data_IF_809692048461
#
_entry.id   IF_809692048461
#
_cell.length_a   1.000
_cell.length_b   1.000
_cell.length_c   1.000
_cell.angle_alpha   90.00
_cell.angle_beta   90.00
_cell.angle_gamma   90.00
#
_symmetry.space_group_name_H-M   'P 1'
#
loop_
_entity.id
_entity.type
_entity.pdbx_description
1 polymer ?
#
# COMPACT_ATOMS: atom_id res chain seq x y z
N UNK A 1 36.63 8.40 16.03
CA UNK A 1 35.60 8.46 14.87
C UNK A 1 35.84 6.89 14.10
N UNK A 2 34.21 6.19 14.75
CA UNK A 2 33.75 5.07 13.75
C UNK A 2 32.27 4.81 14.44
N UNK A 3 31.64 5.88 14.13
CA UNK A 3 30.18 5.24 14.62
C UNK A 3 29.38 4.50 13.37
N UNK A 4 29.31 3.37 13.11
CA UNK A 4 28.95 2.28 12.55
C UNK A 4 27.60 2.56 12.14
N UNK A 5 27.04 3.63 11.43
CA UNK A 5 25.48 3.97 11.17
C UNK A 5 25.02 2.25 10.37
N UNK A 6 24.88 1.64 10.69
CA UNK A 6 24.45 0.56 10.15
C UNK A 6 22.50 0.79 10.02
N UNK A 7 21.95 1.84 9.49
CA UNK A 7 21.06 1.63 9.32
C UNK A 7 20.42 0.24 8.04
N UNK A 8 20.08 -0.37 8.84
CA UNK A 8 19.60 -2.05 8.11
C UNK A 8 18.41 -1.06 6.73
N UNK A 9 18.65 -1.51 5.50
CA UNK A 9 17.27 -1.34 4.52
C UNK A 9 16.04 -1.59 5.20
N UNK A 10 15.49 -0.50 4.55
CA UNK A 10 14.38 -0.91 5.54
C UNK A 10 13.37 -1.65 4.41
N UNK A 11 12.51 -2.81 5.05
CA UNK A 11 12.77 -4.23 4.42
C UNK A 11 11.71 -3.23 3.14
N UNK A 12 11.77 -4.10 2.15
CA UNK A 12 11.67 -3.37 0.94
C UNK A 12 9.96 -4.04 0.69
N UNK A 13 9.18 -3.13 1.08
CA UNK A 13 7.54 -2.96 0.89
C UNK A 13 7.22 -3.89 -0.74
N UNK A 14 7.50 -5.11 -0.65
CA UNK A 14 7.24 -5.76 -1.28
C UNK A 14 6.07 -6.44 -1.47
N UNK A 15 5.55 -5.90 -2.80
CA UNK A 15 3.65 -6.42 -3.01
C UNK A 15 3.34 -7.56 -2.99
N UNK A 16 2.24 -7.78 -2.56
CA UNK A 16 1.71 -8.69 -2.75
C UNK A 16 0.88 -9.19 -3.86
N UNK A 17 1.23 -10.65 -4.26
CA UNK A 17 1.18 -10.49 -5.47
C UNK A 17 0.58 -12.35 -5.84
N UNK A 18 -0.69 -12.02 -5.94
CA UNK A 18 -1.78 -13.12 -6.34
C UNK A 18 -1.14 -13.94 -7.98
N UNK A 19 0.01 -14.55 -8.13
CA UNK A 19 -0.01 -14.99 -9.84
C UNK A 19 -1.05 -15.59 -10.40
N UNK A 20 -1.46 -15.94 -11.59
CA UNK A 20 -2.04 -15.66 -12.97
C UNK A 20 -1.60 -17.35 -13.02
N UNK A 21 -3.03 -17.81 -12.64
CA UNK A 21 -2.86 -19.68 -13.29
C UNK A 21 -2.25 -20.24 -14.67
N UNK A 22 -2.24 -19.43 -16.07
CA UNK A 22 -1.90 -19.39 -16.74
C UNK A 22 -0.71 -17.99 -17.26
N UNK A 23 -0.26 -18.04 -17.95
CA UNK A 23 0.35 -17.02 -18.42
C UNK A 23 -0.39 -15.32 -18.33
N UNK A 24 -0.06 -15.06 -17.80
CA UNK A 24 -0.75 -13.46 -17.77
C UNK A 24 -0.48 -12.60 -18.99
N UNK A 25 -2.26 -12.14 -19.28
CA UNK A 25 -1.67 -11.75 -20.69
C UNK A 25 -2.64 -10.10 -19.74
N UNK A 26 -3.52 -9.72 -18.83
CA UNK A 26 -3.71 -8.56 -18.23
C UNK A 26 -3.06 -8.83 -16.46
N UNK A 27 -3.52 -7.26 -16.13
CA UNK A 27 -3.22 -7.19 -14.36
C UNK A 27 -4.21 -6.40 -13.92
N UNK A 28 -4.35 -6.42 -12.30
CA UNK A 28 -5.08 -5.55 -11.67
C UNK A 28 -4.12 -5.21 -10.45
N UNK A 29 -3.74 -3.69 -10.57
CA UNK A 29 -3.04 -3.49 -9.56
C UNK A 29 -4.46 -2.55 -8.66
N UNK A 30 -4.27 -2.69 -7.40
CA UNK A 30 -5.39 -2.63 -6.48
C UNK A 30 -4.88 -2.20 -5.27
N UNK A 31 -4.74 -0.57 -4.85
CA UNK A 31 -4.79 0.04 -3.75
C UNK A 31 -5.42 -0.13 -2.52
N UNK A 32 -5.07 -0.73 -1.27
CA UNK A 32 -5.66 -0.75 -0.34
C UNK A 32 -5.72 0.52 0.08
N UNK A 33 -7.04 0.59 1.43
CA UNK A 33 -7.45 1.79 1.96
C UNK A 33 -6.79 2.12 3.24
N UNK A 34 -6.93 3.04 3.86
CA UNK A 34 -5.89 3.71 5.02
C UNK A 34 -5.70 1.96 6.26
N UNK A 35 -4.65 2.03 7.19
CA UNK A 35 -4.75 0.78 7.82
C UNK A 35 -4.55 -0.28 7.29
N UNK A 36 -4.39 -0.63 6.52
CA UNK A 36 -4.58 -2.37 5.71
C UNK A 36 -3.45 -2.42 4.72
N UNK A 37 -2.92 -3.35 4.67
CA UNK A 37 -2.15 -4.22 3.51
C UNK A 37 -2.41 -4.90 1.94
N UNK A 38 -1.60 -4.65 1.40
CA UNK A 38 -2.04 -5.52 0.06
C UNK A 38 -2.30 -7.27 0.31
N UNK A 39 -1.76 -7.54 1.63
CA UNK A 39 -2.15 -9.07 1.33
C UNK A 39 -3.62 -9.30 2.21
N UNK A 40 -4.08 -8.68 2.50
CA UNK A 40 -5.84 -8.87 2.78
C UNK A 40 -6.53 -8.72 1.98
N UNK A 41 -6.23 -7.52 0.75
CA UNK A 41 -6.59 -7.81 -0.60
C UNK A 41 -6.54 -8.88 -1.50
N UNK A 42 -5.16 -9.01 -1.25
CA UNK A 42 -4.81 -10.87 -2.42
C UNK A 42 -5.45 -11.70 -1.56
N UNK A 43 -5.86 -12.26 -0.17
CA UNK A 43 -7.15 -13.27 -0.19
C UNK A 43 -7.96 -13.19 -0.58
N UNK A 44 -8.52 -11.52 -0.58
CA UNK A 44 -10.01 -11.80 -1.49
C UNK A 44 -9.68 -11.81 -2.63
N UNK A 45 -8.83 -11.41 -3.56
CA UNK A 45 -8.58 -11.86 -5.12
C UNK A 45 -8.66 -13.32 -5.05
N UNK A 46 -7.87 -14.23 -4.57
CA UNK A 46 -7.92 -15.39 -5.16
C UNK A 46 -8.85 -15.94 -4.84
N UNK A 47 -10.20 -15.74 -4.11
CA UNK A 47 -11.59 -16.15 -3.92
C UNK A 47 -12.18 -15.47 -5.80
N UNK A 48 -11.88 -14.58 -6.10
CA UNK A 48 -12.73 -14.45 -7.36
C UNK A 48 -11.69 -14.10 -8.61
N UNK A 49 -10.43 -14.70 -8.79
CA UNK A 49 -9.13 -14.54 -9.70
C UNK A 49 -9.56 -15.67 -11.11
N UNK A 50 -9.03 -14.83 -11.68
CA UNK A 50 -9.15 -15.28 -13.50
C UNK A 50 -8.01 -15.64 -13.71
N UNK A 51 -8.24 -16.63 -14.53
CA UNK A 51 -6.86 -17.74 -14.68
C UNK A 51 -5.78 -16.82 -15.60
N UNK A 52 -5.78 -15.94 -16.13
CA UNK A 52 -5.45 -15.10 -17.07
C UNK A 52 -4.38 -13.57 -16.29
N UNK A 53 -5.29 -13.28 -15.10
CA UNK A 53 -5.06 -11.77 -14.56
C UNK A 53 -4.22 -11.85 -13.06
N UNK A 54 -3.18 -11.34 -12.99
CA UNK A 54 -2.30 -11.55 -11.77
C UNK A 54 -2.57 -10.53 -11.15
N UNK A 55 -2.90 -10.44 -10.05
CA UNK A 55 -3.82 -9.59 -9.03
C UNK A 55 -2.15 -8.90 -8.30
N UNK A 56 -1.84 -7.22 -8.00
CA UNK A 56 -0.90 -7.21 -7.33
C UNK A 56 -1.32 -5.66 -6.29
N UNK A 57 -1.07 -6.29 -5.29
CA UNK A 57 -1.40 -5.35 -4.10
C UNK A 57 -0.16 -4.83 -3.48
N UNK A 58 0.20 -3.46 -4.27
CA UNK A 58 1.55 -2.52 -2.93
C UNK A 58 0.41 -2.46 -1.43
N UNK A 59 2.20 -2.69 -0.44
CA UNK A 59 1.83 -1.78 0.51
C UNK A 59 2.31 -0.57 0.71
N UNK A 60 1.45 0.07 1.37
CA UNK A 60 2.69 1.54 1.63
C UNK A 60 3.67 1.60 3.10
N UNK A 61 3.96 2.52 3.21
CA UNK A 61 5.04 2.63 4.38
C UNK A 61 3.69 2.98 5.18
N UNK A 62 4.52 2.76 7.04
CA UNK A 62 3.55 3.67 7.91
C UNK A 62 4.21 4.86 8.42
N UNK A 63 3.21 5.76 8.04
CA UNK A 63 3.20 7.32 8.39
C UNK A 63 2.08 7.83 9.29
N UNK A 64 2.35 8.90 10.22
CA UNK A 64 1.46 9.86 11.25
C UNK A 64 -0.13 10.21 9.97
N UNK A 65 -0.99 9.96 10.57
CA UNK A 65 -2.24 10.11 9.28
C UNK A 65 -2.95 11.19 10.59
N UNK A 66 -3.18 12.64 9.95
CA UNK A 66 -3.38 13.60 10.89
C UNK A 66 -5.01 13.74 11.14
N UNK A 67 -5.80 13.29 10.13
CA UNK A 67 -7.17 12.52 10.04
C UNK A 67 -7.48 11.42 11.50
N UNK A 68 -6.70 10.75 11.86
CA UNK A 68 -6.08 9.96 13.04
C UNK A 68 -5.35 10.24 14.12
N UNK A 69 -5.53 11.45 14.39
CA UNK A 69 -4.98 11.93 15.70
C UNK A 69 -3.50 11.47 15.48
N UNK A 70 -3.07 11.89 14.34
CA UNK A 70 -1.63 11.18 14.30
C UNK A 70 -1.05 10.14 14.37
N UNK A 71 -1.64 9.03 14.43
CA UNK A 71 -1.41 7.64 15.01
C UNK A 71 -0.67 7.33 13.69
N UNK A 72 0.18 6.59 13.87
CA UNK A 72 1.24 5.84 12.73
C UNK A 72 0.68 4.55 12.09
N UNK A 73 0.40 4.85 10.81
CA UNK A 73 -0.37 3.99 10.62
C UNK A 73 0.24 3.82 8.78
N UNK A 74 -0.60 2.45 7.86
CA UNK A 74 -0.14 2.41 6.69
C UNK A 74 -1.02 3.33 5.44
N UNK A 75 -0.25 4.33 5.06
CA UNK A 75 -0.60 5.37 4.37
C UNK A 75 -0.01 5.62 3.10
N UNK A 76 -0.96 5.96 1.42
CA UNK A 76 -0.16 6.59 0.72
C UNK A 76 0.17 7.65 0.71
N UNK A 77 -0.42 8.85 1.99
CA UNK A 77 -0.41 10.05 1.95
C UNK A 77 -0.90 10.70 3.21
N UNK A 78 -0.70 11.66 3.58
CA UNK A 78 -1.72 12.25 5.05
C UNK A 78 -2.95 12.35 4.56
N UNK A 79 -3.81 11.89 5.59
CA UNK A 79 -5.29 12.36 5.28
C UNK A 79 -5.56 13.24 6.23
N UNK A 80 -6.25 14.85 5.53
CA UNK A 80 -6.28 15.40 7.20
C UNK A 80 -7.78 15.69 7.29
N UNK A 81 -8.84 15.34 6.20
CA UNK A 81 -10.51 15.21 6.23
C UNK A 81 -11.03 14.82 5.28
N UNK A 82 -12.53 14.27 5.06
CA UNK A 82 -13.18 13.60 4.56
C UNK A 82 -14.04 14.54 3.48
N UNK A 83 -14.23 15.65 4.19
CA UNK A 83 -15.24 16.64 3.25
C UNK A 83 -14.43 17.46 2.03
N UNK A 84 -15.49 17.50 1.38
CA UNK A 84 -15.24 17.75 -0.05
C UNK A 84 -14.00 19.06 -0.21
N UNK A 85 -14.13 20.15 0.97
CA UNK A 85 -13.34 21.41 1.05
C UNK A 85 -12.07 20.66 2.32
N UNK A 86 -12.20 19.51 2.64
CA UNK A 86 -10.70 19.39 3.23
C UNK A 86 -9.50 19.87 2.33
N UNK A 87 -8.62 20.56 3.20
CA UNK A 87 -7.45 20.38 2.58
C UNK A 87 -6.83 19.02 2.22
N UNK A 88 -6.00 18.73 1.11
CA UNK A 88 -5.54 17.83 0.54
C UNK A 88 -3.88 17.80 0.70
N UNK A 89 -3.36 16.15 0.67
CA UNK A 89 -1.75 16.50 1.23
C UNK A 89 -1.21 16.30 -0.37
N UNK A 90 -0.96 17.78 -0.63
CA UNK A 90 -0.71 17.73 -2.20
C UNK A 90 0.98 17.51 -2.18
N UNK A 91 1.55 17.66 -1.37
CA UNK A 91 2.99 17.43 -1.30
C UNK A 91 3.46 15.79 -1.53
N UNK A 92 2.20 14.53 -0.90
CA UNK A 92 1.97 13.23 -0.91
C UNK A 92 1.79 12.89 -1.22
N UNK A 93 0.56 13.19 -2.46
CA UNK A 93 -0.04 13.14 -3.51
C UNK A 93 0.73 13.04 -4.83
N UNK A 94 0.99 11.84 -5.40
CA UNK A 94 2.04 11.79 -6.30
C UNK A 94 1.56 11.16 -7.54
#
# INVERSE_FOLDING_TARGET
MCGSNMSAPLPAILPAIVPAVRKATDAVIFLHGLGDTGHGWAEAFAGIRSAHIKYIGPHTPVMPVTLSMNMAMPSWFDIIGLSLDSQEDETGIK
#
